data_IF_331218146359
#
_entry.id   IF_331218146359
#
_cell.length_a   1.000
_cell.length_b   1.000
_cell.length_c   1.000
_cell.angle_alpha   90.00
_cell.angle_beta   90.00
_cell.angle_gamma   90.00
#
_symmetry.space_group_name_H-M   'P 1'
#
loop_
_entity.id
_entity.type
_entity.pdbx_description
1 polymer ?
#
# COMPACT_ATOMS: atom_id res chain seq x y z
N UNK A 1 90.70 15.08 -21.75
CA UNK A 1 91.39 14.88 -20.34
C UNK A 1 90.23 15.26 -19.29
N UNK A 2 90.51 15.07 -18.14
CA UNK A 2 90.13 15.66 -17.05
C UNK A 2 88.93 16.13 -16.55
N UNK A 3 87.83 16.62 -15.58
CA UNK A 3 87.80 15.63 -14.15
C UNK A 3 86.27 16.16 -13.89
N UNK A 4 85.29 15.14 -13.05
CA UNK A 4 84.95 15.30 -11.73
C UNK A 4 83.58 16.84 -11.74
N UNK A 5 82.92 16.49 -11.18
CA UNK A 5 81.69 15.44 -10.06
C UNK A 5 80.92 16.06 -9.20
N UNK A 6 79.73 16.02 -8.63
CA UNK A 6 79.07 15.83 -7.41
C UNK A 6 78.54 16.77 -6.67
N UNK A 7 77.30 17.00 -6.80
CA UNK A 7 76.55 17.25 -5.45
C UNK A 7 76.14 18.29 -4.69
N UNK A 8 75.36 19.02 -3.92
CA UNK A 8 74.53 18.73 -3.14
C UNK A 8 74.18 19.81 -2.01
N UNK A 9 72.54 20.50 -1.76
CA UNK A 9 72.39 20.80 -0.18
C UNK A 9 73.24 21.82 0.59
N UNK A 10 72.32 22.79 0.99
CA UNK A 10 71.69 23.27 2.06
C UNK A 10 71.14 24.73 2.33
N UNK A 11 69.63 24.94 2.78
CA UNK A 11 69.54 26.37 3.07
C UNK A 11 69.26 26.29 4.83
N UNK A 12 69.50 27.48 5.11
CA UNK A 12 67.56 27.71 6.08
C UNK A 12 67.65 29.38 5.83
N UNK A 13 66.45 29.58 5.71
CA UNK A 13 64.98 30.44 6.81
C UNK A 13 65.46 31.29 7.65
N UNK A 14 65.02 32.28 7.70
CA UNK A 14 63.45 32.86 7.88
C UNK A 14 63.36 33.94 8.64
N UNK A 15 62.13 34.82 8.62
CA UNK A 15 61.12 34.64 9.37
C UNK A 15 60.10 36.16 9.12
N UNK A 16 58.60 36.42 9.54
CA UNK A 16 57.80 36.81 10.03
C UNK A 16 57.93 38.66 9.63
N UNK A 17 56.37 39.36 9.66
CA UNK A 17 54.75 38.88 9.94
C UNK A 17 54.23 40.21 9.61
N UNK A 18 53.02 40.64 8.93
CA UNK A 18 51.68 41.11 9.89
C UNK A 18 50.46 40.71 8.55
N UNK A 19 49.46 40.84 9.51
CA UNK A 19 48.53 39.65 9.53
C UNK A 19 47.27 40.16 8.72
N UNK A 20 46.67 38.95 7.81
CA UNK A 20 45.13 39.23 7.56
C UNK A 20 44.11 38.26 7.86
N UNK A 21 43.21 38.77 8.59
CA UNK A 21 42.28 37.94 9.21
C UNK A 21 41.12 36.81 8.62
N UNK A 22 41.18 35.63 9.42
CA UNK A 22 40.34 34.52 8.66
C UNK A 22 38.93 34.96 8.47
N UNK A 23 38.04 34.59 7.73
CA UNK A 23 36.67 34.42 7.58
C UNK A 23 36.32 32.96 7.87
N UNK A 24 34.82 33.35 8.45
CA UNK A 24 34.54 32.18 8.62
C UNK A 24 34.39 31.13 7.47
N UNK A 25 34.17 29.31 7.22
CA UNK A 25 33.63 28.77 5.81
C UNK A 25 32.41 28.61 6.51
N UNK A 26 31.64 28.89 5.70
CA UNK A 26 30.10 28.48 5.66
C UNK A 26 30.24 27.12 4.81
N UNK A 27 30.05 25.91 5.53
CA UNK A 27 29.44 24.86 4.82
C UNK A 27 28.51 24.92 3.86
N UNK A 28 29.43 24.67 2.57
CA UNK A 28 28.23 25.00 1.33
C UNK A 28 27.43 23.66 1.17
N UNK A 29 26.47 23.59 2.05
CA UNK A 29 25.31 22.31 1.57
C UNK A 29 24.95 22.72 0.41
N UNK A 30 25.35 21.62 -0.55
CA UNK A 30 24.70 21.77 -2.08
C UNK A 30 23.13 21.32 -2.21
N UNK A 31 23.18 22.66 -2.86
CA UNK A 31 21.86 23.05 -3.26
C UNK A 31 21.48 22.29 -4.46
N UNK A 32 22.96 21.70 -5.36
CA UNK A 32 22.31 20.64 -5.70
C UNK A 32 21.71 19.06 -5.42
N UNK A 33 21.82 18.53 -3.96
CA UNK A 33 21.44 17.87 -3.14
C UNK A 33 20.32 17.93 -2.95
N UNK A 34 20.01 19.02 -2.50
CA UNK A 34 18.90 19.11 -1.84
C UNK A 34 17.98 19.65 -2.78
N UNK A 35 17.63 20.03 -4.19
CA UNK A 35 17.43 19.97 -5.47
C UNK A 35 17.04 18.76 -5.65
N UNK A 36 17.52 17.71 -5.87
CA UNK A 36 17.04 16.34 -6.16
C UNK A 36 16.65 15.37 -5.27
N UNK A 37 16.96 15.84 -4.15
CA UNK A 37 16.50 15.34 -3.43
C UNK A 37 14.68 15.39 -3.03
N UNK A 38 14.69 17.15 -3.32
CA UNK A 38 13.17 17.23 -2.79
C UNK A 38 12.44 16.86 -4.34
N UNK A 39 12.82 16.39 -5.41
CA UNK A 39 12.36 16.25 -7.05
C UNK A 39 12.36 14.34 -6.64
N UNK A 40 13.22 13.92 -5.89
CA UNK A 40 12.84 12.42 -5.74
C UNK A 40 11.48 12.17 -4.90
N UNK A 41 11.22 13.02 -3.80
CA UNK A 41 10.31 13.40 -3.33
C UNK A 41 8.92 13.09 -2.93
N UNK A 42 9.03 14.67 -4.48
CA UNK A 42 7.73 14.93 -5.09
C UNK A 42 7.32 13.91 -5.88
N UNK A 43 8.56 13.07 -6.62
CA UNK A 43 8.22 11.94 -7.51
C UNK A 43 7.47 10.53 -6.79
N UNK A 44 8.11 10.60 -5.83
CA UNK A 44 7.29 9.31 -4.87
C UNK A 44 6.19 9.61 -4.73
N UNK A 45 5.87 10.75 -3.83
CA UNK A 45 4.38 11.17 -3.73
C UNK A 45 3.10 10.73 -4.66
N UNK A 46 3.70 11.78 -5.86
CA UNK A 46 2.53 11.47 -6.83
C UNK A 46 2.55 10.01 -7.13
N UNK A 47 3.77 9.02 -7.67
CA UNK A 47 3.20 7.58 -7.82
C UNK A 47 2.30 6.44 -6.52
N UNK A 48 2.66 7.26 -5.57
CA UNK A 48 1.82 6.68 -3.93
C UNK A 48 0.40 7.30 -4.71
N UNK A 49 0.35 8.10 -4.96
CA UNK A 49 -1.47 9.17 -5.05
C UNK A 49 -2.14 8.73 -6.36
N UNK A 50 -0.88 8.61 -7.30
CA UNK A 50 -1.55 7.68 -8.26
C UNK A 50 -2.18 6.40 -8.35
N UNK A 51 -1.75 5.47 -7.54
CA UNK A 51 -1.72 4.10 -7.24
C UNK A 51 -3.37 4.07 -6.15
N UNK A 52 -2.98 5.20 -5.34
CA UNK A 52 -4.86 5.61 -4.52
C UNK A 52 -5.85 5.47 -5.51
N UNK A 53 -5.17 6.43 -6.16
CA UNK A 53 -6.51 6.86 -7.01
C UNK A 53 -6.99 5.65 -8.08
N UNK A 54 -5.70 5.02 -8.48
CA UNK A 54 -6.53 3.25 -9.55
C UNK A 54 -7.34 2.56 -8.21
N UNK A 55 -6.59 2.50 -7.03
CA UNK A 55 -7.89 1.29 -6.50
C UNK A 55 -9.20 1.91 -6.38
N UNK A 56 -9.11 3.46 -5.96
CA UNK A 56 -10.64 3.69 -5.69
C UNK A 56 -11.34 3.68 -6.96
N UNK A 57 -10.45 3.98 -8.52
CA UNK A 57 -11.09 3.72 -9.71
C UNK A 57 -12.11 2.42 -9.75
N UNK A 58 -11.11 1.34 -9.67
CA UNK A 58 -11.42 0.37 -9.65
C UNK A 58 -12.25 -0.07 -8.93
N UNK A 59 -12.11 0.14 -7.70
CA UNK A 59 -13.56 -0.25 -6.53
C UNK A 59 -14.80 0.64 -7.09
N UNK A 60 -14.95 1.78 -7.72
CA UNK A 60 -15.87 2.92 -7.53
C UNK A 60 -16.63 2.34 -8.84
N UNK A 61 -15.96 1.82 -9.59
CA UNK A 61 -16.04 1.26 -11.00
C UNK A 61 -17.36 0.14 -10.96
N UNK A 62 -17.23 -0.95 -10.09
CA UNK A 62 -18.35 -1.68 -9.25
C UNK A 62 -19.88 -1.96 -9.15
N UNK A 63 -20.45 -1.79 -9.74
CA UNK A 63 -21.97 -1.21 -8.84
C UNK A 63 -22.55 -2.37 -7.55
N UNK A 64 -22.51 -3.93 -7.79
CA UNK A 64 -22.62 -4.86 -7.35
C UNK A 64 -22.01 -4.88 -6.28
N UNK A 65 -22.29 -5.99 -5.07
CA UNK A 65 -21.31 -6.15 -3.65
C UNK A 65 -20.62 -6.84 -4.38
N UNK A 66 -20.80 -8.19 -4.98
CA UNK A 66 -20.21 -9.03 -5.56
C UNK A 66 -19.13 -8.70 -6.62
N UNK A 67 -19.10 -7.55 -7.48
CA UNK A 67 -18.49 -7.32 -8.04
C UNK A 67 -17.52 -6.70 -7.70
N UNK A 68 -17.69 -5.57 -6.32
CA UNK A 68 -16.69 -5.11 -5.21
C UNK A 68 -16.02 -5.45 -4.52
N UNK A 69 -16.36 -6.78 -4.12
CA UNK A 69 -15.70 -7.88 -3.25
C UNK A 69 -14.93 -8.47 -3.93
N UNK A 70 -15.03 -9.17 -5.15
CA UNK A 70 -14.20 -9.73 -6.61
C UNK A 70 -13.26 -8.59 -6.43
N UNK A 71 -13.35 -7.44 -6.84
CA UNK A 71 -12.50 -6.07 -7.57
C UNK A 71 -11.19 -5.95 -6.43
N UNK A 72 -11.84 -6.36 -5.10
CA UNK A 72 -11.11 -6.10 -3.95
C UNK A 72 -10.04 -7.44 -3.40
N UNK A 73 -10.38 -8.30 -3.83
CA UNK A 73 -9.77 -9.03 -3.52
C UNK A 73 -8.98 -9.40 -4.87
N UNK A 74 -8.97 -8.70 -5.99
CA UNK A 74 -8.51 -8.86 -6.86
C UNK A 74 -6.67 -7.75 -6.23
N UNK A 75 -7.31 -6.55 -5.39
CA UNK A 75 -6.01 -5.85 -5.25
C UNK A 75 -5.40 -5.94 -3.81
N UNK A 76 -5.88 -7.01 -3.64
CA UNK A 76 -5.66 -7.80 -1.94
C UNK A 76 -4.30 -8.42 -3.12
N UNK A 77 -4.95 -9.67 -3.28
CA UNK A 77 -4.05 -10.59 -4.42
C UNK A 77 -2.67 -9.48 -4.90
N UNK A 78 -2.88 -8.49 -5.76
CA UNK A 78 -1.91 -7.51 -6.23
C UNK A 78 -0.83 -7.32 -5.38
N UNK A 79 -1.46 -7.11 -3.77
CA UNK A 79 -0.47 -6.91 -2.84
C UNK A 79 -0.41 -7.66 -1.83
N UNK A 80 -0.57 -8.80 -2.11
CA UNK A 80 -0.01 -9.87 -1.51
C UNK A 80 1.48 -10.62 -1.97
N UNK A 81 0.95 -10.57 -3.77
CA UNK A 81 2.48 -11.17 -4.24
C UNK A 81 3.45 -10.14 -4.69
N UNK A 82 2.99 -9.03 -4.30
CA UNK A 82 4.64 -7.64 -4.16
C UNK A 82 4.89 -8.56 -2.74
N UNK A 83 4.62 -8.64 -1.73
CA UNK A 83 4.90 -8.84 -0.41
C UNK A 83 5.70 -10.04 -0.71
N UNK A 84 5.08 -11.22 -1.17
CA UNK A 84 5.66 -12.37 -1.61
C UNK A 84 6.99 -12.22 -2.44
N UNK A 85 7.30 -11.70 -3.73
CA UNK A 85 7.92 -11.25 -3.99
C UNK A 85 9.19 -10.76 -3.93
N UNK A 86 8.91 -9.69 -2.64
CA UNK A 86 9.83 -9.20 -2.16
C UNK A 86 10.89 -9.96 -0.82
N UNK A 87 10.05 -11.08 -0.83
CA UNK A 87 10.96 -11.83 0.39
C UNK A 87 10.75 -12.87 0.15
N UNK A 88 11.26 -13.30 -1.26
CA UNK A 88 12.56 -14.34 -1.96
C UNK A 88 13.62 -13.59 -2.37
N UNK A 89 14.27 -14.27 -2.85
CA UNK A 89 15.92 -13.80 -3.80
C UNK A 89 15.87 -13.26 -4.94
N UNK A 90 15.94 -12.40 -5.21
CA UNK A 90 16.27 -11.69 -6.59
C UNK A 90 17.17 -12.33 -7.20
N UNK A 91 17.78 -12.84 -6.97
CA UNK A 91 18.88 -13.14 -8.46
C UNK A 91 18.19 -14.24 -9.43
N UNK A 92 18.47 -14.05 -10.92
CA UNK A 92 17.63 -14.67 -11.95
C UNK A 92 17.88 -15.87 -12.02
N UNK A 93 18.98 -17.07 -11.18
CA UNK A 93 18.92 -17.78 -11.13
C UNK A 93 17.86 -18.51 -10.10
N UNK A 94 18.06 -18.10 -8.64
CA UNK A 94 17.22 -18.39 -8.05
C UNK A 94 15.62 -18.35 -8.23
N UNK A 95 15.05 -17.11 -9.14
CA UNK A 95 13.74 -16.45 -9.24
C UNK A 95 13.55 -18.21 -10.22
N UNK A 96 14.13 -18.26 -11.65
CA UNK A 96 13.95 -18.92 -12.41
C UNK A 96 13.96 -20.66 -11.79
N UNK A 97 14.66 -21.05 -11.12
CA UNK A 97 14.54 -22.59 -10.73
C UNK A 97 13.79 -22.80 -9.01
N UNK A 98 13.83 -21.67 -8.51
CA UNK A 98 13.25 -22.28 -7.29
C UNK A 98 11.78 -21.19 -6.73
N UNK A 99 11.84 -19.76 -7.13
CA UNK A 99 10.83 -19.02 -7.01
C UNK A 99 9.75 -19.46 -8.16
N UNK A 100 10.16 -19.54 -9.11
CA UNK A 100 8.64 -19.37 -10.15
C UNK A 100 7.72 -20.48 -9.85
N UNK A 101 8.87 -21.79 -9.97
CA UNK A 101 7.89 -22.94 -9.86
C UNK A 101 7.17 -22.92 -8.40
N UNK A 102 7.44 -22.43 -7.22
CA UNK A 102 6.85 -22.56 -6.31
C UNK A 102 5.43 -21.74 -6.34
N UNK A 103 5.50 -20.79 -7.14
CA UNK A 103 4.15 -19.83 -6.92
C UNK A 103 3.29 -20.03 -8.33
N UNK A 104 3.78 -20.28 -9.37
CA UNK A 104 2.86 -20.69 -10.56
C UNK A 104 2.41 -22.27 -10.30
N UNK A 105 1.45 -21.98 -11.54
CA UNK A 105 0.73 -24.16 -11.99
C UNK A 105 0.24 -24.56 -10.68
N UNK A 106 1.43 -25.80 -10.62
CA UNK A 106 0.91 -26.37 -9.28
C UNK A 106 1.33 -26.10 -8.33
N UNK A 107 1.96 -25.27 -8.07
CA UNK A 107 3.48 -24.81 -7.07
C UNK A 107 2.72 -24.94 -5.93
N UNK A 108 3.21 -24.98 -4.34
CA UNK A 108 2.38 -25.10 -3.06
C UNK A 108 2.51 -23.51 -2.78
N UNK A 109 2.52 -22.96 -3.63
CA UNK A 109 2.43 -21.13 -3.36
C UNK A 109 1.88 -20.70 -4.26
N UNK A 110 0.93 -21.49 -5.14
CA UNK A 110 0.30 -20.48 -6.06
C UNK A 110 -1.25 -19.95 -5.86
N UNK A 111 -1.75 -20.79 -4.31
CA UNK A 111 -2.81 -20.30 -4.13
C UNK A 111 -3.03 -19.14 -2.98
N UNK A 112 -3.58 -17.94 -3.71
CA UNK A 112 -3.84 -16.54 -3.05
C UNK A 112 -3.52 -16.70 -1.32
N UNK A 113 -4.81 -17.71 -0.66
CA UNK A 113 -4.74 -17.86 0.62
C UNK A 113 -3.41 -18.86 1.43
N UNK A 114 -2.60 -19.37 0.54
CA UNK A 114 -0.95 -19.81 1.28
C UNK A 114 -0.31 -18.43 1.04
N UNK A 115 -0.63 -17.95 -0.09
CA UNK A 115 0.44 -17.06 0.09
C UNK A 115 0.43 -16.01 1.14
N UNK A 116 -1.27 -15.50 1.66
CA UNK A 116 -1.39 -14.60 2.90
C UNK A 116 -0.63 -15.94 4.07
N UNK A 117 -1.56 -16.70 4.19
CA UNK A 117 -0.50 -17.41 5.55
C UNK A 117 0.90 -17.38 5.60
N UNK A 118 1.76 -17.47 4.39
CA UNK A 118 3.16 -17.16 4.32
C UNK A 118 3.88 -15.90 4.49
N UNK A 119 3.45 -14.56 4.57
CA UNK A 119 3.65 -13.56 4.11
C UNK A 119 3.05 -13.23 5.73
N UNK A 120 2.15 -13.31 7.04
CA UNK A 120 1.66 -13.95 8.10
C UNK A 120 2.87 -14.61 9.16
N UNK A 121 3.15 -15.95 8.68
CA UNK A 121 4.30 -16.71 9.11
C UNK A 121 5.40 -15.88 9.14
N UNK A 122 5.69 -15.11 8.27
CA UNK A 122 7.17 -14.54 8.02
C UNK A 122 7.39 -12.91 8.84
N UNK A 123 5.87 -12.82 9.18
CA UNK A 123 5.99 -11.17 10.54
C UNK A 123 5.97 -10.55 9.44
N UNK A 124 5.53 -10.55 8.30
CA UNK A 124 5.69 -9.04 7.30
C UNK A 124 4.30 -8.36 7.73
N UNK A 125 2.91 -8.96 7.73
CA UNK A 125 1.66 -8.48 7.80
C UNK A 125 0.87 -8.94 9.60
N UNK A 126 0.27 -7.88 10.06
CA UNK A 126 -0.21 -8.36 11.39
C UNK A 126 -1.10 -8.89 11.41
N UNK A 127 -1.81 -9.25 12.81
CA UNK A 127 -2.81 -10.73 12.69
C UNK A 127 -4.26 -9.56 12.17
N UNK A 128 -4.33 -8.65 12.45
CA UNK A 128 -5.34 -7.75 12.22
C UNK A 128 -5.38 -7.74 10.74
N UNK A 129 -4.60 -7.17 9.84
CA UNK A 129 -4.24 -7.33 8.39
C UNK A 129 -4.94 -8.85 8.12
N UNK A 130 -4.42 -9.70 8.55
CA UNK A 130 -4.36 -11.07 7.99
C UNK A 130 -6.01 -11.37 8.22
N UNK A 131 -6.50 -11.29 9.75
CA UNK A 131 -8.17 -11.26 9.62
C UNK A 131 -9.02 -10.47 8.49
N UNK A 132 -8.39 -9.02 8.68
CA UNK A 132 -8.55 -8.86 7.47
C UNK A 132 -9.41 -9.06 5.63
N UNK A 133 -8.28 -9.40 5.29
CA UNK A 133 -7.84 -9.97 4.16
C UNK A 133 -8.23 -11.75 3.96
N UNK A 134 -8.20 -12.40 5.18
CA UNK A 134 -8.80 -13.89 5.35
C UNK A 134 -10.60 -13.73 5.09
N UNK A 135 -11.09 -12.67 6.24
CA UNK A 135 -12.44 -12.45 5.67
C UNK A 135 -12.92 -11.69 4.60
N UNK A 136 -12.25 -10.92 4.05
CA UNK A 136 -12.54 -10.50 2.62
C UNK A 136 -12.47 -11.71 1.77
N UNK A 137 -11.73 -13.01 1.82
CA UNK A 137 -11.37 -13.77 0.75
C UNK A 137 -12.45 -14.93 1.03
N UNK A 138 -13.25 -15.08 2.38
CA UNK A 138 -13.71 -16.18 2.79
C UNK A 138 -15.32 -15.00 1.78
N UNK A 139 -15.84 -13.85 2.22
CA UNK A 139 -16.73 -13.35 1.78
C UNK A 139 -17.08 -13.19 -0.11
N UNK A 140 -15.63 -13.51 -0.21
CA UNK A 140 -15.66 -13.11 -1.68
C UNK A 140 -16.00 -15.03 -2.57
N UNK A 141 -15.23 -15.89 -1.50
CA UNK A 141 -15.97 -17.43 -1.89
C UNK A 141 -17.37 -17.23 -1.59
N UNK A 142 -18.20 -16.92 -0.90
CA UNK A 142 -19.28 -17.17 -0.38
C UNK A 142 -20.18 -16.74 -1.45
N UNK A 143 -20.11 -15.55 -1.73
CA UNK A 143 -20.45 -14.33 -3.18
C UNK A 143 -21.10 -15.14 -4.33
N UNK A 144 -19.53 -16.07 -4.67
CA UNK A 144 -19.30 -17.02 -6.27
C UNK A 144 -20.45 -17.62 -6.13
N UNK A 145 -20.53 -18.32 -4.82
CA UNK A 145 -21.39 -19.88 -4.81
C UNK A 145 -22.91 -19.54 -4.86
N UNK A 146 -23.02 -18.40 -4.06
CA UNK A 146 -24.86 -18.30 -3.93
C UNK A 146 -25.20 -17.43 -5.26
N UNK A 147 -26.45 -17.86 -5.55
CA UNK A 147 -27.12 -17.04 -6.52
C UNK A 147 -28.53 -15.61 -6.37
N UNK A 148 -27.78 -15.18 -5.17
CA UNK A 148 -28.88 -14.31 -4.46
C UNK A 148 -27.89 -12.96 -4.91
N UNK A 149 -28.77 -11.58 -5.01
CA UNK A 149 -28.22 -10.69 -5.30
C UNK A 149 -27.95 -9.83 -4.15
N UNK A 150 -26.61 -9.43 -3.77
CA UNK A 150 -27.24 -8.26 -2.30
C UNK A 150 -26.71 -7.22 -2.15
N UNK A 151 -27.43 -6.37 -1.83
CA UNK A 151 -27.43 -4.67 -1.47
C UNK A 151 -26.26 -5.07 -0.11
N UNK A 152 -25.79 -3.73 -0.73
CA UNK A 152 -24.42 -3.07 0.80
C UNK A 152 -25.48 -3.15 1.75
N UNK A 153 -26.61 -3.02 1.85
CA UNK A 153 -27.14 -2.75 3.08
C UNK A 153 -27.69 -4.17 4.00
N UNK A 154 -27.64 -5.55 3.03
CA UNK A 154 -27.92 -6.48 4.05
C UNK A 154 -26.97 -7.15 4.71
N UNK A 155 -28.14 -7.62 5.48
CA UNK A 155 -27.41 -7.59 6.90
C UNK A 155 -26.59 -8.93 6.60
N UNK A 156 -26.49 -10.04 5.61
CA UNK A 156 -25.52 -10.90 5.41
C UNK A 156 -24.01 -10.43 4.76
N UNK A 157 -23.93 -8.98 4.84
CA UNK A 157 -22.93 -8.31 4.02
C UNK A 157 -22.48 -7.13 5.46
N UNK A 158 -23.73 -6.06 5.50
CA UNK A 158 -23.00 -5.36 7.13
C UNK A 158 -22.19 -6.61 8.16
N UNK A 159 -22.52 -7.30 8.56
CA UNK A 159 -22.65 -8.33 9.59
C UNK A 159 -21.06 -8.55 9.56
N UNK A 160 -20.33 -9.37 8.09
CA UNK A 160 -19.00 -9.17 8.08
C UNK A 160 -18.17 -8.66 7.96
N UNK A 161 -19.07 -7.26 6.90
CA UNK A 161 -17.78 -5.68 7.00
C UNK A 161 -17.91 -5.36 8.46
N UNK A 162 -18.63 -5.39 9.25
CA UNK A 162 -18.30 -4.62 10.85
C UNK A 162 -17.51 -5.49 11.36
N UNK A 163 -16.73 -6.47 11.41
CA UNK A 163 -15.93 -7.32 11.61
C UNK A 163 -14.80 -7.10 11.37
N UNK A 164 -14.16 -6.03 10.47
CA UNK A 164 -13.13 -5.64 9.51
C UNK A 164 -12.56 -4.72 10.38
N UNK A 165 -11.12 -5.21 10.83
CA UNK A 165 -10.29 -3.86 11.94
C UNK A 165 -10.31 -2.83 11.20
N UNK A 166 -10.09 -2.67 10.34
CA UNK A 166 -9.55 -1.37 9.21
C UNK A 166 -10.85 -0.85 8.95
N UNK A 167 -11.80 -1.49 9.36
CA UNK A 167 -13.40 -0.59 8.73
C UNK A 167 -13.50 0.38 10.08
N UNK A 168 -13.61 1.71 9.71
CA UNK A 168 -13.94 2.64 10.40
C UNK A 168 -15.66 2.66 10.72
N UNK A 169 -16.60 3.05 11.68
CA UNK A 169 -17.71 2.72 12.12
C UNK A 169 -18.59 2.83 11.22
N UNK A 170 -19.68 2.32 10.94
CA UNK A 170 -20.79 2.45 10.05
C UNK A 170 -21.40 3.37 10.12
N UNK A 171 -21.70 4.01 8.81
CA UNK A 171 -22.90 5.12 9.37
C UNK A 171 -24.04 5.04 10.10
N UNK A 172 -25.23 5.51 10.78
CA UNK A 172 -25.67 5.30 11.77
C UNK A 172 -26.71 4.87 10.21
N UNK A 173 -27.43 4.04 10.71
CA UNK A 173 -29.15 3.41 9.84
C UNK A 173 -29.97 4.87 10.01
N UNK A 174 -30.60 4.95 8.71
CA UNK A 174 -31.46 6.19 9.02
C UNK A 174 -33.13 6.24 9.71
N UNK A 175 -32.59 6.68 10.43
CA UNK A 175 -34.26 7.10 11.82
C UNK A 175 -35.54 7.29 10.84
N UNK A 176 -35.91 6.73 9.96
CA UNK A 176 -37.48 7.20 9.84
C UNK A 176 -38.03 7.05 10.97
N UNK A 177 -38.19 8.88 11.40
CA UNK A 177 -39.49 8.77 12.22
C UNK A 177 -40.57 9.56 11.38
N UNK A 178 -41.14 8.31 10.50
CA UNK A 178 -42.41 8.39 10.13
C UNK A 178 -44.22 8.47 10.92
N UNK A 179 -44.65 9.44 11.08
CA UNK A 179 -46.13 9.04 11.63
C UNK A 179 -46.49 7.82 10.67
N UNK A 180 -47.89 6.78 11.43
CA UNK A 180 -48.26 5.72 10.70
C UNK A 180 -49.13 5.54 9.78
N UNK A 181 -49.58 7.34 9.42
CA UNK A 181 -50.49 6.75 8.67
C UNK A 181 -50.15 7.34 6.94
N UNK A 182 -48.47 7.86 6.76
CA UNK A 182 -48.62 8.10 5.40
C UNK A 182 -46.86 7.77 5.77
N UNK A 183 -46.55 6.59 5.16
CA UNK A 183 -45.23 6.29 4.83
C UNK A 183 -45.18 6.73 3.37
N UNK A 184 -44.03 7.58 3.11
CA UNK A 184 -43.97 8.03 1.53
C UNK A 184 -42.80 7.45 1.05
N UNK A 185 -43.20 6.73 0.40
CA UNK A 185 -42.39 5.55 -0.48
C UNK A 185 -41.18 6.22 -1.25
N UNK A 186 -41.19 7.49 -1.46
CA UNK A 186 -40.28 7.69 -2.36
C UNK A 186 -38.77 8.24 -0.89
N UNK A 187 -39.65 8.98 -0.13
CA UNK A 187 -38.64 9.20 0.91
C UNK A 187 -37.85 8.11 1.40
N UNK A 188 -38.69 6.67 1.77
CA UNK A 188 -38.11 6.04 2.08
C UNK A 188 -36.67 5.67 1.04
N UNK A 189 -37.03 5.37 -0.25
CA UNK A 189 -36.19 4.91 -0.96
C UNK A 189 -35.14 5.82 -0.96
N UNK A 190 -35.49 7.19 -1.23
CA UNK A 190 -34.02 8.02 -1.17
C UNK A 190 -32.82 7.68 0.03
N UNK A 191 -34.09 7.37 1.09
CA UNK A 191 -32.94 7.29 2.59
C UNK A 191 -32.06 5.98 1.98
N UNK A 192 -32.45 4.65 1.77
CA UNK A 192 -32.30 3.72 1.32
C UNK A 192 -30.88 3.81 0.90
N UNK A 193 -31.10 4.46 -0.37
CA UNK A 193 -30.54 4.54 -1.42
C UNK A 193 -29.18 5.44 -1.01
N UNK A 194 -29.45 6.71 -0.09
CA UNK A 194 -28.18 7.49 0.52
C UNK A 194 -27.04 6.69 1.43
N UNK A 195 -28.30 5.80 2.68
CA UNK A 195 -27.36 4.79 3.08
C UNK A 195 -26.92 4.37 2.45
N UNK A 196 -26.89 3.26 1.82
CA UNK A 196 -26.27 2.56 0.90
C UNK A 196 -25.09 2.99 0.15
N UNK A 197 -25.14 4.09 -0.40
CA UNK A 197 -23.97 5.19 -1.10
C UNK A 197 -22.78 5.25 0.20
N UNK A 198 -23.38 5.83 1.50
CA UNK A 198 -22.25 5.81 2.75
C UNK A 198 -21.56 4.91 2.93
N UNK A 199 -22.56 3.42 3.21
CA UNK A 199 -21.72 2.28 3.48
C UNK A 199 -20.83 1.84 2.64
N UNK A 200 -21.21 1.65 1.11
CA UNK A 200 -20.16 1.88 -0.23
C UNK A 200 -19.08 2.85 -0.09
N UNK A 201 -18.91 4.10 0.48
CA UNK A 201 -18.47 4.86 0.46
C UNK A 201 -17.16 4.47 1.35
N UNK A 202 -17.70 4.62 2.92
CA UNK A 202 -17.03 3.93 3.99
C UNK A 202 -16.35 2.74 3.72
N UNK A 203 -16.72 1.53 2.93
CA UNK A 203 -15.89 0.03 2.88
C UNK A 203 -15.27 0.79 1.40
N UNK A 204 -15.02 1.57 0.38
CA UNK A 204 -14.22 2.01 -0.73
C UNK A 204 -13.34 2.48 -0.06
N UNK A 205 -12.94 3.75 1.28
CA UNK A 205 -12.31 4.01 1.97
C UNK A 205 -10.74 3.10 3.10
N UNK A 206 -11.82 2.38 3.62
CA UNK A 206 -11.39 1.19 4.42
C UNK A 206 -10.59 0.32 3.50
N UNK A 207 -10.98 0.22 2.49
CA UNK A 207 -10.17 -1.36 1.78
C UNK A 207 -9.33 -0.30 0.82
N UNK A 208 -9.43 1.13 0.41
CA UNK A 208 -8.11 1.48 -0.33
C UNK A 208 -6.95 1.93 0.51
N UNK A 209 -7.16 2.29 2.66
CA UNK A 209 -6.40 2.09 3.22
C UNK A 209 -5.51 1.04 3.61
N UNK A 210 -6.77 -0.25 3.58
CA UNK A 210 -5.86 -1.54 3.92
C UNK A 210 -4.73 -2.21 2.86
N UNK A 211 -5.37 -1.70 1.62
CA UNK A 211 -4.40 -2.31 0.26
C UNK A 211 -3.12 -1.56 0.00
N UNK A 212 -3.94 -0.08 0.41
CA UNK A 212 -2.17 0.89 0.19
C UNK A 212 -0.95 0.53 1.44
N UNK A 213 -1.84 0.28 2.89
CA UNK A 213 -0.81 -0.36 3.98
C UNK A 213 0.00 -1.59 3.30
N UNK A 214 -0.33 -2.26 2.99
CA UNK A 214 0.27 -3.65 2.16
C UNK A 214 1.12 -3.35 1.78
N UNK A 215 0.66 -2.65 0.42
CA UNK A 215 1.74 -2.65 -0.66
C UNK A 215 2.79 -1.77 -0.18
N UNK A 216 2.71 -0.85 0.74
CA UNK A 216 3.63 0.05 1.03
C UNK A 216 4.92 -1.01 2.66
N UNK A 217 4.24 -2.01 2.84
CA UNK A 217 5.19 -2.22 3.63
C UNK A 217 6.48 -3.27 2.59
N UNK A 218 7.31 -3.25 3.44
CA UNK A 218 8.58 -4.07 2.78
C UNK A 218 8.79 -5.12 3.43
N UNK A 219 8.82 -6.61 2.72
CA UNK A 219 9.34 -7.51 3.75
C UNK A 219 10.88 -7.31 3.18
N UNK A 220 11.69 -7.52 3.98
CA UNK A 220 12.86 -7.64 4.98
C UNK A 220 14.01 -6.99 3.97
#
# INVERSE_FOLDING_TARGET
MKLNRVHNRAQPERERELPSAAAPEKQRYSVSETTTMATMEESDLYKSQAFENRILERLNARQTVAGFIQATVGLLAEAVDLLVLQAFRKDDYAVKYAVEPLLEGTGPLADLPVRLKLIYALGVISRDEYEDVELLLALNNELKHENKIYSFTDDEILGPINMLHSMTALPPQPTLHLPEDVVDDQLVNMQEQRYQQMVRSTLVLSITDLVTRLCHKKAF
#
